data_IF_070540175820
#
_entry.id   IF_070540175820
#
_cell.length_a   1.000
_cell.length_b   1.000
_cell.length_c   1.000
_cell.angle_alpha   90.00
_cell.angle_beta   90.00
_cell.angle_gamma   90.00
#
_symmetry.space_group_name_H-M   'P 1'
#
loop_
_entity.id
_entity.type
_entity.pdbx_description
1 polymer ?
#
# COMPACT_ATOMS: atom_id res chain seq x y z
N UNK A 1 -13.76 12.50 -8.23
CA UNK A 1 -12.69 12.31 -8.01
C UNK A 1 -11.16 11.92 -9.02
N UNK A 2 -10.41 12.34 -9.41
CA UNK A 2 -9.83 11.68 -10.64
C UNK A 2 -8.04 11.84 -10.72
N UNK A 3 -7.71 12.21 -9.13
CA UNK A 3 -6.75 12.49 -9.01
C UNK A 3 -5.98 12.15 -7.52
N UNK A 4 -5.63 11.46 -7.40
CA UNK A 4 -5.34 11.35 -5.88
C UNK A 4 -3.39 11.90 -6.12
N UNK A 5 -3.39 12.90 -5.45
CA UNK A 5 -1.51 13.26 -5.24
C UNK A 5 -0.51 12.32 -4.58
N UNK A 6 0.22 11.98 -5.02
CA UNK A 6 1.04 11.13 -4.16
C UNK A 6 2.24 12.03 -4.09
N UNK A 7 2.56 12.16 -2.60
CA UNK A 7 3.91 13.20 -2.46
C UNK A 7 5.08 12.08 -2.79
N UNK A 8 6.27 12.68 -3.01
CA UNK A 8 7.70 12.32 -3.41
C UNK A 8 7.97 11.57 -2.33
N UNK A 9 7.74 11.70 -1.00
CA UNK A 9 8.40 10.66 0.14
C UNK A 9 7.40 9.47 0.56
N UNK A 10 6.43 9.75 -0.54
CA UNK A 10 5.41 8.66 -0.22
C UNK A 10 5.72 7.41 -1.96
N UNK A 11 5.99 8.26 -2.75
CA UNK A 11 6.75 7.47 -3.93
C UNK A 11 7.77 6.29 -3.26
N UNK A 12 8.93 7.15 -2.76
CA UNK A 12 10.19 6.56 -2.79
C UNK A 12 9.68 5.28 -1.63
N UNK A 13 9.00 5.69 -0.94
CA UNK A 13 8.77 4.59 0.46
C UNK A 13 7.52 3.20 -0.49
N UNK A 14 6.63 3.15 -1.31
CA UNK A 14 6.18 2.62 -2.10
C UNK A 14 7.32 2.09 -3.41
N UNK A 15 8.25 2.70 -3.69
CA UNK A 15 9.35 2.06 -4.37
C UNK A 15 10.23 1.33 -3.59
N UNK A 16 10.82 1.41 -2.08
CA UNK A 16 11.28 0.49 -1.52
C UNK A 16 10.49 -0.44 -1.21
N UNK A 17 9.28 -0.72 -0.94
CA UNK A 17 8.52 -1.54 -0.27
C UNK A 17 8.06 -2.30 -1.46
N UNK A 18 8.43 -2.03 -2.84
CA UNK A 18 7.97 -3.03 -4.39
C UNK A 18 9.11 -3.93 -4.66
N UNK A 19 10.10 -3.33 -4.23
CA UNK A 19 11.43 -4.31 -4.50
C UNK A 19 11.67 -5.01 -3.64
N UNK A 20 11.29 -4.67 -2.20
CA UNK A 20 11.05 -5.93 -1.05
C UNK A 20 10.05 -6.87 -1.15
N UNK A 21 8.92 -6.46 -1.04
CA UNK A 21 8.04 -7.46 -1.76
C UNK A 21 8.35 -8.48 -2.54
N UNK A 22 8.66 -8.06 -4.10
CA UNK A 22 9.01 -8.61 -5.38
C UNK A 22 10.09 -9.15 -5.22
N UNK A 23 11.20 -9.05 -4.47
CA UNK A 23 12.30 -9.83 -3.71
C UNK A 23 11.87 -10.96 -3.42
N UNK A 24 11.05 -11.11 -2.38
CA UNK A 24 10.13 -12.47 -1.73
C UNK A 24 9.31 -13.01 -2.62
N UNK A 25 8.49 -12.35 -3.40
CA UNK A 25 7.47 -12.95 -4.41
C UNK A 25 8.78 -13.75 -5.55
N UNK A 26 9.30 -13.27 -6.22
CA UNK A 26 10.75 -14.36 -6.79
C UNK A 26 11.28 -15.44 -6.03
N UNK A 27 11.55 -14.97 -4.85
CA UNK A 27 12.05 -15.95 -4.10
C UNK A 27 11.24 -17.71 -3.69
N UNK A 28 9.94 -17.00 -4.09
CA UNK A 28 8.36 -18.12 -3.71
C UNK A 28 7.94 -18.28 -5.43
N UNK A 29 8.82 -18.37 -5.93
CA UNK A 29 8.53 -18.79 -7.68
C UNK A 29 7.35 -18.09 -8.40
N UNK A 30 6.79 -16.32 -7.46
CA UNK A 30 5.66 -15.86 -7.86
C UNK A 30 6.17 -14.77 -8.74
N UNK A 31 5.52 -14.45 -9.58
CA UNK A 31 5.51 -13.22 -10.43
C UNK A 31 5.83 -12.07 -10.09
N UNK A 32 6.66 -10.83 -9.70
CA UNK A 32 6.68 -9.34 -9.15
C UNK A 32 5.45 -8.86 -9.74
N UNK A 33 5.46 -7.97 -9.01
CA UNK A 33 4.17 -6.94 -9.03
C UNK A 33 4.33 -5.46 -9.59
N UNK A 34 3.82 -4.77 -10.43
CA UNK A 34 3.99 -3.16 -10.64
C UNK A 34 3.73 -2.78 -9.49
N UNK A 35 4.47 -1.68 -9.34
CA UNK A 35 4.14 -0.57 -8.10
C UNK A 35 2.88 0.26 -7.76
N UNK A 36 2.20 0.18 -8.89
CA UNK A 36 0.49 0.52 -9.38
C UNK A 36 -0.37 -0.70 -8.43
N UNK A 37 -0.12 -2.32 -8.94
CA UNK A 37 -0.44 -2.72 -8.78
C UNK A 37 -0.47 -3.39 -7.23
N UNK A 38 0.78 -3.17 -6.58
CA UNK A 38 1.12 -3.30 -5.17
C UNK A 38 0.56 -2.10 -4.26
N UNK A 39 0.59 -0.87 -5.05
CA UNK A 39 -0.34 0.29 -4.13
C UNK A 39 -2.38 -0.26 -4.23
N UNK A 40 -2.44 -0.86 -5.03
CA UNK A 40 -4.01 -1.25 -5.71
C UNK A 40 -4.44 -1.88 -4.53
N UNK A 41 -3.69 -3.16 -4.22
CA UNK A 41 -3.87 -4.18 -3.09
C UNK A 41 -3.55 -3.70 -1.88
N UNK A 42 -2.51 -2.40 -1.57
CA UNK A 42 -2.83 -2.08 -0.15
C UNK A 42 -3.60 -1.03 -0.01
N UNK A 43 -4.43 -0.31 -1.06
CA UNK A 43 -5.17 0.67 -0.74
C UNK A 43 -6.51 0.16 -0.17
N UNK A 44 -6.66 -1.36 -0.96
CA UNK A 44 -8.10 -1.33 -0.75
C UNK A 44 -8.27 -2.08 0.17
N UNK A 45 -7.33 -2.84 0.82
CA UNK A 45 -6.71 -3.42 2.62
C UNK A 45 -7.42 -2.69 3.27
N UNK A 46 -6.44 -1.19 3.21
CA UNK A 46 -6.52 -0.38 3.73
C UNK A 46 -8.08 0.52 4.03
N UNK A 47 -8.58 0.46 2.93
CA UNK A 47 -10.25 0.92 2.71
C UNK A 47 -10.97 0.07 3.46
N UNK A 48 -10.90 -1.00 3.44
CA UNK A 48 -11.88 -2.15 3.98
C UNK A 48 -11.46 -2.10 5.65
N UNK A 49 -10.85 -1.70 6.35
CA UNK A 49 -10.14 -1.33 7.57
C UNK A 49 -10.29 0.13 7.78
N UNK A 50 -10.69 0.91 7.24
CA UNK A 50 -10.22 2.16 7.66
C UNK A 50 -11.47 2.39 8.84
N UNK A 51 -11.16 2.96 10.13
CA UNK A 51 -11.74 3.57 10.82
C UNK A 51 -11.65 5.01 11.81
N UNK A 52 -12.29 5.63 12.06
CA UNK A 52 -12.46 7.01 12.79
C UNK A 52 -12.81 6.31 14.15
N UNK A 53 -11.03 6.70 14.87
CA UNK A 53 -10.96 6.60 16.38
C UNK A 53 -11.96 7.39 17.14
N UNK A 54 -11.57 6.95 18.60
CA UNK A 54 -12.14 7.87 19.91
C UNK A 54 -12.38 10.05 19.49
N UNK A 55 -10.79 9.72 19.17
CA UNK A 55 -10.25 11.23 19.20
C UNK A 55 -10.38 11.91 17.24
N UNK A 56 -11.32 11.20 16.82
CA UNK A 56 -11.70 11.58 15.31
C UNK A 56 -10.21 11.67 14.41
N UNK A 57 -9.30 10.70 14.50
CA UNK A 57 -8.47 10.10 13.74
C UNK A 57 -8.83 9.37 12.94
N UNK A 58 -8.74 9.24 11.36
CA UNK A 58 -8.47 7.99 10.23
C UNK A 58 -7.16 7.66 10.66
N UNK A 59 -7.53 5.73 10.90
CA UNK A 59 -6.83 4.87 11.20
C UNK A 59 -7.09 3.51 10.92
N UNK A 60 -6.31 2.81 10.32
CA UNK A 60 -6.47 1.26 10.00
C UNK A 60 -6.62 0.46 11.08
N UNK A 61 -7.77 0.03 11.15
CA UNK A 61 -8.05 -0.89 12.80
C UNK A 61 -7.06 -2.50 12.07
N UNK A 62 -6.10 -3.15 13.35
CA UNK A 62 -5.02 -3.68 13.68
C UNK A 62 -6.13 -5.27 13.28
N UNK A 63 -6.00 -6.71 12.57
CA UNK A 63 -6.36 -7.57 12.30
C UNK A 63 -5.63 -8.83 13.88
#
# INVERSE_FOLDING_TARGET
MKNLRIKESQDEKIRQLAIGTNKKLVQLGRQPLRDSELVHILLNEALDRAIVDENGNVTIKNI
#
